data_IF_157398188780
#
_entry.id   IF_157398188780
#
_cell.length_a   1.000
_cell.length_b   1.000
_cell.length_c   1.000
_cell.angle_alpha   90.00
_cell.angle_beta   90.00
_cell.angle_gamma   90.00
#
_symmetry.space_group_name_H-M   'P 1'
#
loop_
_entity.id
_entity.type
_entity.pdbx_description
1 polymer ?
#
# COMPACT_ATOMS: atom_id res chain seq x y z
N UNK A 1 24.41 -38.58 35.11
CA UNK A 1 24.39 -38.34 34.01
C UNK A 1 23.58 -37.42 33.26
N UNK A 2 24.09 -36.47 32.82
CA UNK A 2 23.30 -35.22 31.91
C UNK A 2 22.43 -35.89 31.17
N UNK A 3 20.71 -35.07 31.09
CA UNK A 3 20.85 -34.86 29.84
C UNK A 3 20.49 -33.54 29.30
N UNK A 4 21.17 -33.06 28.66
CA UNK A 4 20.76 -31.59 28.07
C UNK A 4 19.40 -31.43 27.25
N UNK A 5 18.11 -30.82 27.67
CA UNK A 5 17.04 -30.62 26.22
C UNK A 5 17.65 -29.49 25.89
N UNK A 6 18.24 -28.89 24.61
CA UNK A 6 17.83 -27.88 24.26
C UNK A 6 16.52 -27.50 23.80
N UNK A 7 15.77 -26.06 24.11
CA UNK A 7 14.85 -25.80 23.52
C UNK A 7 14.90 -25.39 22.50
N UNK A 8 14.92 -24.98 21.10
CA UNK A 8 15.36 -24.37 19.94
C UNK A 8 13.66 -23.17 20.07
N UNK A 9 14.51 -21.96 20.38
CA UNK A 9 13.33 -21.28 20.24
C UNK A 9 12.85 -20.67 18.57
N UNK A 10 11.86 -21.00 18.14
CA UNK A 10 11.17 -20.66 17.05
C UNK A 10 10.93 -18.63 16.88
N UNK A 11 12.15 -18.34 16.44
CA UNK A 11 11.33 -16.62 16.16
C UNK A 11 10.36 -16.89 15.11
N UNK A 12 9.49 -16.62 15.34
CA UNK A 12 8.21 -16.37 14.65
C UNK A 12 8.27 -14.54 14.01
N UNK A 13 8.92 -14.43 13.14
CA UNK A 13 9.54 -13.41 12.50
C UNK A 13 8.16 -12.73 11.93
N UNK A 14 7.34 -11.54 12.33
CA UNK A 14 6.39 -10.80 12.05
C UNK A 14 6.64 -10.12 10.63
N UNK A 15 5.54 -10.26 9.78
CA UNK A 15 6.20 -8.78 8.50
C UNK A 15 5.84 -7.71 8.30
N UNK A 16 6.91 -7.63 8.96
CA UNK A 16 6.68 -5.46 8.63
C UNK A 16 7.58 -4.64 8.70
N UNK A 17 8.64 -5.25 9.57
CA UNK A 17 10.15 -4.16 9.67
C UNK A 17 10.74 -4.78 8.72
N UNK A 18 11.15 -3.31 7.50
CA UNK A 18 12.27 -2.96 6.73
C UNK A 18 13.38 -2.22 7.54
N UNK A 19 13.88 -2.88 8.13
CA UNK A 19 14.80 -2.06 8.95
C UNK A 19 15.60 -2.31 8.63
N UNK A 20 16.46 -0.76 8.35
CA UNK A 20 17.59 -0.09 7.53
C UNK A 20 18.54 0.43 8.71
N UNK A 21 19.36 -0.30 9.78
CA UNK A 21 20.34 0.06 10.20
C UNK A 21 20.09 0.41 11.77
N UNK A 22 20.41 0.35 12.39
CA UNK A 22 20.47 0.74 13.95
C UNK A 22 21.08 1.48 13.95
N UNK A 23 20.80 2.44 15.09
CA UNK A 23 20.90 3.89 15.79
C UNK A 23 20.12 3.87 17.34
N UNK A 24 20.84 3.88 18.17
CA UNK A 24 20.00 3.63 19.79
C UNK A 24 19.59 5.52 19.97
N UNK A 25 18.45 4.74 20.57
CA UNK A 25 17.89 5.49 22.11
C UNK A 25 18.24 7.36 21.67
N UNK A 26 17.19 7.74 21.08
CA UNK A 26 16.66 9.60 21.55
C UNK A 26 14.97 9.43 21.63
N UNK A 27 14.72 9.31 22.45
CA UNK A 27 13.27 9.41 23.31
C UNK A 27 13.15 10.48 23.92
N UNK A 28 12.91 11.79 22.49
CA UNK A 28 12.44 13.36 22.96
C UNK A 28 11.29 13.61 22.19
N UNK A 29 10.45 13.27 22.52
CA UNK A 29 9.00 14.23 21.70
C UNK A 29 9.69 15.48 21.12
N UNK A 30 10.19 15.74 20.27
CA UNK A 30 10.26 17.36 19.99
C UNK A 30 8.83 17.60 19.42
N UNK A 31 8.03 18.66 19.74
CA UNK A 31 6.87 19.33 19.04
C UNK A 31 7.50 19.27 17.62
N UNK A 32 6.81 18.92 16.31
CA UNK A 32 6.68 18.73 15.08
C UNK A 32 6.47 20.50 14.63
N UNK A 33 7.33 21.42 14.44
CA UNK A 33 6.97 22.15 13.67
C UNK A 33 7.24 22.16 12.54
N UNK A 34 6.15 21.29 11.44
CA UNK A 34 6.13 20.78 10.27
C UNK A 34 6.01 22.03 9.24
N UNK A 35 4.91 23.43 9.96
CA UNK A 35 4.19 23.98 8.87
C UNK A 35 4.89 24.48 7.91
N UNK A 36 6.02 24.94 7.99
CA UNK A 36 6.80 26.17 7.08
C UNK A 36 7.90 25.36 5.99
N UNK A 37 8.41 24.61 6.60
CA UNK A 37 9.06 23.97 5.53
C UNK A 37 8.61 23.39 3.98
N UNK A 38 9.17 23.80 2.73
CA UNK A 38 9.12 23.28 1.54
C UNK A 38 8.98 21.85 1.34
N UNK A 39 7.55 21.43 0.95
CA UNK A 39 7.61 19.86 0.74
C UNK A 39 8.44 19.23 -0.46
N UNK A 40 8.79 18.11 -0.49
CA UNK A 40 9.57 17.50 -1.32
C UNK A 40 8.60 16.37 -2.03
N UNK A 41 8.62 16.86 -3.20
CA UNK A 41 7.98 15.34 -4.37
C UNK A 41 8.49 14.33 -4.55
N UNK A 42 8.09 13.08 -3.85
CA UNK A 42 8.80 12.08 -5.00
C UNK A 42 7.57 11.34 -5.69
N UNK A 43 7.62 10.11 -6.73
CA UNK A 43 7.04 9.69 -7.80
C UNK A 43 7.50 8.43 -7.72
N UNK A 44 6.42 7.65 -8.11
CA UNK A 44 6.73 6.11 -8.92
C UNK A 44 5.14 5.66 -9.42
N UNK A 45 5.67 4.83 -10.62
CA UNK A 45 4.88 3.92 -11.67
C UNK A 45 4.84 3.09 -11.07
N UNK A 46 4.18 2.22 -10.99
CA UNK A 46 4.04 0.56 -10.99
C UNK A 46 2.84 -0.09 -12.34
N UNK A 47 3.05 -1.39 -12.69
CA UNK A 47 2.03 -1.97 -13.15
C UNK A 47 1.72 -3.44 -13.27
N UNK A 48 0.99 -4.07 -13.44
CA UNK A 48 1.01 -5.66 -13.32
C UNK A 48 -0.33 -6.27 -14.20
N UNK A 49 -0.01 -7.64 -13.84
CA UNK A 49 -1.28 -8.38 -14.62
C UNK A 49 -1.03 -9.48 -13.27
N UNK A 50 -2.81 -9.78 -13.38
CA UNK A 50 -3.03 -10.65 -12.35
C UNK A 50 -3.99 -11.68 -13.38
N UNK A 51 -3.81 -13.09 -13.23
CA UNK A 51 -4.65 -13.89 -13.85
C UNK A 51 -5.81 -14.93 -12.74
N UNK A 52 -6.55 -15.03 -13.59
CA UNK A 52 -7.71 -15.55 -12.84
C UNK A 52 -8.32 -16.93 -13.70
N UNK A 53 -8.83 -18.23 -13.22
CA UNK A 53 -8.98 -18.92 -14.12
C UNK A 53 -10.51 -19.15 -14.07
N UNK A 54 -11.40 -18.39 -14.38
CA UNK A 54 -12.37 -17.98 -14.78
C UNK A 54 -13.07 -17.09 -15.96
N UNK A 55 -13.93 -17.29 -16.36
CA UNK A 55 -14.41 -16.27 -17.09
C UNK A 55 -14.67 -14.31 -16.69
N UNK A 56 -14.90 -13.66 -17.50
CA UNK A 56 -14.44 -12.42 -17.47
C UNK A 56 -15.72 -11.70 -16.21
N UNK A 57 -16.87 -12.19 -16.77
CA UNK A 57 -18.07 -11.89 -15.95
C UNK A 57 -17.81 -12.20 -14.60
N UNK A 58 -17.51 -13.39 -14.22
CA UNK A 58 -17.38 -13.86 -12.76
C UNK A 58 -16.46 -13.19 -11.52
N UNK A 59 -14.70 -12.88 -12.78
CA UNK A 59 -14.23 -11.73 -12.47
C UNK A 59 -14.68 -10.54 -11.85
N UNK A 60 -15.31 -10.23 -12.62
CA UNK A 60 -15.87 -8.96 -12.60
C UNK A 60 -17.03 -8.49 -11.69
N UNK A 61 -18.04 -9.83 -11.15
CA UNK A 61 -18.85 -9.68 -9.74
C UNK A 61 -17.64 -9.50 -8.45
N UNK A 62 -17.00 -10.41 -8.73
CA UNK A 62 -16.04 -10.29 -7.69
C UNK A 62 -15.32 -8.82 -7.35
N UNK A 63 -15.16 -8.63 -8.70
CA UNK A 63 -14.27 -6.83 -8.40
C UNK A 63 -15.14 -5.49 -8.20
N UNK A 64 -16.61 -6.15 -8.83
CA UNK A 64 -17.78 -4.93 -8.61
C UNK A 64 -17.86 -4.84 -6.81
N UNK A 65 -17.86 -6.20 -5.96
CA UNK A 65 -18.06 -6.49 -4.67
C UNK A 65 -16.70 -6.42 -4.08
N UNK A 66 -16.51 -5.04 -3.91
CA UNK A 66 -15.25 -4.49 -3.33
C UNK A 66 -15.12 -4.36 -1.80
N UNK A 67 -16.45 -4.24 -1.14
CA UNK A 67 -16.45 -4.32 -0.08
C UNK A 67 -16.76 -5.88 0.65
N UNK A 68 -16.97 -6.29 0.10
CA UNK A 68 -16.15 -7.86 0.53
C UNK A 68 -15.26 -8.44 0.90
N UNK A 69 -14.27 -7.97 -0.31
CA UNK A 69 -12.97 -8.87 -0.63
C UNK A 69 -11.31 -7.59 0.28
N UNK A 70 -11.81 -6.14 -0.30
CA UNK A 70 -10.56 -5.53 -0.14
C UNK A 70 -10.09 -5.15 1.36
N UNK A 71 -10.65 -4.92 2.53
CA UNK A 71 -10.44 -5.50 3.82
C UNK A 71 -9.94 -6.43 4.32
N UNK A 72 -10.22 -7.59 3.65
CA UNK A 72 -9.31 -8.82 3.71
C UNK A 72 -8.12 -9.05 3.53
N UNK A 73 -7.75 -8.69 1.49
CA UNK A 73 -6.79 -8.69 0.99
C UNK A 73 -5.78 -7.37 1.05
N UNK A 74 -6.08 -6.72 1.93
CA UNK A 74 -5.33 -5.32 2.12
C UNK A 74 -4.69 -5.70 3.53
N UNK A 75 -5.33 -6.68 4.43
CA UNK A 75 -4.40 -6.88 5.88
C UNK A 75 -2.68 -6.95 5.25
N UNK A 76 -2.15 -6.70 6.31
CA UNK A 76 -2.06 -6.13 7.84
C UNK A 76 -2.23 -4.78 7.57
N UNK A 77 -2.66 -3.98 6.13
CA UNK A 77 -2.74 -2.71 6.27
C UNK A 77 -4.35 -2.61 6.95
N UNK A 78 -4.42 -1.65 7.79
CA UNK A 78 -5.78 -1.23 8.17
C UNK A 78 -6.53 -0.68 7.61
N UNK A 79 -8.37 -0.90 7.00
CA UNK A 79 -8.72 -0.43 6.15
C UNK A 79 -10.00 -0.09 6.64
N UNK A 80 -10.43 1.27 7.12
CA UNK A 80 -11.82 1.28 7.45
C UNK A 80 -13.07 2.03 6.37
N UNK A 81 -14.02 1.48 6.49
CA UNK A 81 -14.73 2.27 4.79
C UNK A 81 -15.33 4.06 4.99
N UNK A 82 -15.64 4.34 4.25
CA UNK A 82 -15.72 5.66 4.41
C UNK A 82 -16.70 6.26 2.95
N UNK A 83 -18.29 5.68 3.33
CA UNK A 83 -19.08 6.32 2.33
C UNK A 83 -19.32 4.49 2.09
N UNK A 84 -20.09 4.48 0.25
CA UNK A 84 -19.86 3.28 -0.16
C UNK A 84 -18.90 2.79 -0.57
N UNK A 85 -18.07 3.77 -1.38
CA UNK A 85 -17.02 3.56 -2.42
C UNK A 85 -15.89 3.82 -1.47
N UNK A 86 -15.50 4.49 -0.61
CA UNK A 86 -14.36 5.07 -0.21
C UNK A 86 -13.82 4.19 0.93
N UNK A 87 -12.64 4.54 1.09
CA UNK A 87 -11.86 3.53 2.35
C UNK A 87 -10.83 4.75 2.67
N UNK A 88 -10.68 4.44 3.88
CA UNK A 88 -9.15 5.13 4.29
C UNK A 88 -8.14 3.74 4.50
N UNK A 89 -7.41 4.14 4.44
CA UNK A 89 -6.29 2.94 4.26
C UNK A 89 -5.21 3.39 5.23
N UNK A 90 -4.51 2.82 6.53
CA UNK A 90 -3.53 2.78 6.98
C UNK A 90 -2.50 1.88 6.78
N UNK A 91 -1.41 2.00 6.06
CA UNK A 91 -0.80 0.87 5.01
C UNK A 91 0.42 0.59 6.43
N UNK A 92 0.77 1.27 7.16
CA UNK A 92 2.20 0.96 8.28
C UNK A 92 2.89 1.85 8.53
N UNK A 93 4.09 1.54 9.36
CA UNK A 93 5.23 2.85 9.86
C UNK A 93 6.14 2.55 8.50
N UNK A 94 6.95 3.29 8.03
CA UNK A 94 7.80 3.55 7.56
C UNK A 94 8.93 4.53 7.85
N UNK A 95 10.37 4.45 7.86
CA UNK A 95 11.18 5.56 8.41
C UNK A 95 12.25 5.15 7.60
N UNK A 96 12.52 6.74 7.45
CA UNK A 96 14.95 6.79 7.15
C UNK A 96 15.39 7.89 7.94
N UNK A 97 15.87 7.88 7.84
CA UNK A 97 17.36 9.27 8.87
C UNK A 97 16.82 9.83 9.96
N UNK A 98 15.98 8.75 10.72
CA UNK A 98 15.45 8.90 12.41
C UNK A 98 13.66 9.61 12.11
N UNK A 99 13.60 9.83 10.92
CA UNK A 99 11.99 10.40 10.94
C UNK A 99 11.19 9.26 10.47
N UNK A 100 10.19 8.85 11.49
CA UNK A 100 9.18 7.85 10.54
C UNK A 100 7.62 8.25 10.74
N UNK A 101 6.94 7.97 9.67
CA UNK A 101 5.65 8.03 9.10
C UNK A 101 4.93 6.66 8.86
N UNK A 102 3.72 7.18 9.14
CA UNK A 102 2.59 5.92 9.18
C UNK A 102 1.47 6.54 8.23
N UNK A 103 1.60 6.05 6.86
CA UNK A 103 0.84 6.86 6.07
C UNK A 103 -0.69 6.60 5.89
N UNK A 104 -1.26 7.79 6.19
CA UNK A 104 -2.89 7.44 5.93
C UNK A 104 -3.26 7.72 4.86
N UNK A 105 -4.28 6.81 3.85
CA UNK A 105 -5.05 7.84 2.82
C UNK A 105 -6.15 7.81 2.47
N UNK A 106 -7.34 8.41 2.25
CA UNK A 106 -8.23 8.20 1.76
C UNK A 106 -8.42 7.82 0.11
N UNK A 107 -9.54 6.64 -0.48
CA UNK A 107 -9.54 5.59 -1.39
C UNK A 107 -10.82 5.85 -1.61
N UNK A 108 -10.85 6.37 -3.44
CA UNK A 108 -11.85 5.62 -3.81
C UNK A 108 -12.06 4.89 -4.30
N UNK A 109 -12.96 4.12 -4.43
CA UNK A 109 -13.22 2.41 -5.77
C UNK A 109 -14.37 2.89 -6.93
N UNK A 110 -14.39 2.86 -7.90
CA UNK A 110 -14.71 3.14 -9.20
C UNK A 110 -15.24 2.18 -10.29
N UNK A 111 -16.18 2.14 -10.15
CA UNK A 111 -16.92 1.07 -11.90
C UNK A 111 -17.25 1.94 -12.86
N UNK A 112 -16.30 2.03 -13.98
CA UNK A 112 -16.81 3.33 -15.26
C UNK A 112 -17.78 2.34 -15.81
N UNK A 113 -17.12 1.05 -16.35
CA UNK A 113 -17.64 0.41 -17.32
C UNK A 113 -17.80 -1.40 -17.06
N UNK A 114 -17.87 -1.91 -17.35
CA UNK A 114 -17.65 -3.96 -17.32
C UNK A 114 -16.35 -4.09 -17.25
N UNK A 115 -15.45 -4.99 -16.08
CA UNK A 115 -14.48 -4.79 -16.28
C UNK A 115 -12.87 -3.62 -16.33
N UNK A 116 -13.77 -2.50 -16.18
CA UNK A 116 -13.04 -1.05 -15.78
C UNK A 116 -13.17 -0.70 -14.74
N UNK A 117 -12.04 -0.85 -13.68
CA UNK A 117 -11.83 -0.24 -12.37
C UNK A 117 -10.82 0.91 -11.80
N UNK A 118 -11.11 1.75 -11.34
CA UNK A 118 -10.25 2.98 -11.12
C UNK A 118 -10.25 3.06 -9.85
N UNK A 119 -9.31 3.13 -9.10
CA UNK A 119 -8.84 3.63 -7.41
C UNK A 119 -8.31 5.02 -7.86
N UNK A 120 -8.87 5.76 -6.86
CA UNK A 120 -8.21 7.64 -6.50
C UNK A 120 -8.24 7.92 -5.34
N UNK A 121 -6.88 8.85 -5.17
CA UNK A 121 -6.77 9.27 -3.88
C UNK A 121 -7.67 10.12 -3.51
N UNK A 122 -8.98 10.33 -2.29
CA UNK A 122 -9.98 10.89 -1.80
C UNK A 122 -9.07 11.89 -0.42
N UNK A 123 -9.74 13.27 -0.36
CA UNK A 123 -9.55 14.05 1.33
C UNK A 123 -9.97 13.02 2.20
N UNK A 124 -9.44 13.16 3.42
CA UNK A 124 -9.77 12.16 4.52
C UNK A 124 -10.58 13.16 5.18
N UNK A 125 -11.71 12.99 6.06
CA UNK A 125 -12.39 13.80 6.28
C UNK A 125 -11.49 14.59 7.69
N UNK A 126 -10.96 13.98 8.66
CA UNK A 126 -10.54 14.76 9.47
C UNK A 126 -9.01 15.11 9.27
N UNK A 127 -8.14 15.98 8.72
CA UNK A 127 -6.98 16.16 8.32
C UNK A 127 -6.72 17.62 9.25
N UNK A 128 -6.07 17.17 10.44
CA UNK A 128 -4.86 18.21 10.33
C UNK A 128 -3.80 17.91 9.44
N UNK A 129 -2.90 19.11 9.70
CA UNK A 129 -1.54 18.77 8.72
C UNK A 129 -0.88 17.52 8.95
N UNK A 130 -1.27 16.63 7.92
CA UNK A 130 -0.37 15.22 8.46
C UNK A 130 1.54 15.18 7.73
N UNK A 131 1.52 16.61 7.21
CA UNK A 131 2.35 16.94 6.80
C UNK A 131 3.34 16.32 5.78
N UNK A 132 2.13 15.68 4.68
CA UNK A 132 2.16 14.81 3.87
C UNK A 132 1.09 15.12 2.70
N UNK A 133 1.40 15.37 1.15
CA UNK A 133 -0.68 14.71 0.41
C UNK A 133 0.34 13.40 -0.28
N UNK A 134 -0.73 12.94 -0.80
CA UNK A 134 -0.72 12.00 -1.73
C UNK A 134 -1.71 11.73 -2.63
N UNK A 135 -1.23 12.04 -3.95
CA UNK A 135 -2.23 11.73 -5.23
C UNK A 135 -1.53 10.64 -5.49
N UNK A 136 -2.91 9.66 -5.38
CA UNK A 136 -2.54 8.15 -6.10
C UNK A 136 -3.94 7.99 -7.00
N UNK A 137 -3.35 7.17 -8.39
CA UNK A 137 -4.79 6.58 -9.25
C UNK A 137 -4.03 5.56 -9.80
N UNK A 138 -4.79 4.43 -9.73
CA UNK A 138 -4.50 3.27 -9.95
C UNK A 138 -5.88 2.77 -11.25
N UNK A 139 -5.71 2.09 -12.29
CA UNK A 139 -6.78 2.11 -13.33
C UNK A 139 -6.61 0.20 -13.56
N UNK A 140 -7.76 -0.58 -13.69
CA UNK A 140 -7.52 -1.81 -13.99
C UNK A 140 -8.52 -2.31 -15.12
N UNK A 141 -8.24 -2.90 -15.94
CA UNK A 141 -9.07 -3.44 -17.07
C UNK A 141 -8.81 -5.03 -16.97
N UNK A 142 -9.91 -5.90 -17.57
CA UNK A 142 -9.89 -6.91 -17.29
C UNK A 142 -9.99 -7.22 -18.81
N UNK A 143 -9.24 -8.10 -19.29
CA UNK A 143 -9.33 -9.11 -20.71
C UNK A 143 -9.33 -10.37 -20.59
N UNK A 144 -10.05 -10.61 -21.38
CA UNK A 144 -10.32 -12.43 -21.77
C UNK A 144 -9.04 -12.93 -22.38
N UNK A 145 -8.66 -13.65 -21.48
CA UNK A 145 -7.66 -15.22 -21.97
C UNK A 145 -8.41 -15.87 -22.82
N UNK A 146 -7.36 -16.94 -22.91
CA UNK A 146 -7.77 -18.17 -24.18
C UNK A 146 -9.09 -19.13 -23.82
N UNK A 147 -10.01 -19.17 -24.76
CA UNK A 147 -11.35 -19.21 -24.84
C UNK A 147 -12.22 -18.98 -23.53
N UNK A 148 -12.31 -18.25 -23.12
CA UNK A 148 -13.54 -17.03 -21.96
C UNK A 148 -13.09 -18.41 -20.55
N UNK A 149 -11.71 -18.82 -20.48
CA UNK A 149 -11.72 -19.70 -19.40
C UNK A 149 -10.46 -19.35 -18.46
N UNK A 150 -9.81 -18.28 -19.07
CA UNK A 150 -8.60 -17.60 -18.16
C UNK A 150 -9.46 -15.88 -18.70
N UNK A 151 -9.03 -15.03 -17.55
CA UNK A 151 -9.14 -13.59 -17.14
C UNK A 151 -7.96 -12.77 -16.78
N UNK A 152 -7.65 -11.77 -17.37
CA UNK A 152 -6.52 -11.29 -17.01
C UNK A 152 -6.78 -9.80 -16.76
N UNK A 153 -6.35 -9.47 -14.94
CA UNK A 153 -6.87 -8.17 -14.82
C UNK A 153 -5.36 -7.38 -15.04
N UNK A 154 -5.49 -6.41 -16.24
CA UNK A 154 -4.08 -5.49 -15.80
C UNK A 154 -4.59 -4.35 -15.45
N UNK A 155 -3.21 -4.08 -14.67
CA UNK A 155 -3.42 -2.60 -14.03
C UNK A 155 -2.39 -1.69 -13.70
N UNK A 156 -2.37 -0.70 -13.60
CA UNK A 156 -1.19 0.26 -13.84
C UNK A 156 -1.88 1.57 -12.59
N UNK A 157 -0.59 1.45 -11.71
CA UNK A 157 -0.35 2.99 -10.83
C UNK A 157 0.20 3.86 -10.43
N UNK A 158 -0.27 5.29 -10.70
CA UNK A 158 1.06 6.36 -10.31
C UNK A 158 0.45 7.14 -9.24
N UNK A 159 1.65 7.21 -8.29
CA UNK A 159 1.59 7.47 -7.01
C UNK A 159 2.60 8.59 -7.08
N UNK A 160 2.16 10.10 -6.53
CA UNK A 160 2.91 11.11 -6.28
C UNK A 160 2.74 11.07 -4.40
N UNK A 161 3.74 11.69 -3.86
CA UNK A 161 3.66 11.85 -2.43
C UNK A 161 4.37 13.48 -2.37
N UNK A 162 3.95 14.26 -1.79
CA UNK A 162 4.29 15.75 -1.23
C UNK A 162 4.30 15.59 0.10
N UNK A 163 5.89 15.66 0.69
CA UNK A 163 6.69 15.29 1.99
C UNK A 163 6.76 16.63 2.57
N UNK A 164 6.10 17.09 3.75
CA UNK A 164 7.27 17.85 4.65
C UNK A 164 7.63 17.67 5.37
N UNK A 165 9.25 17.29 5.55
CA UNK A 165 9.58 17.07 6.68
C UNK A 165 10.28 18.00 7.68
N UNK A 166 10.45 17.34 8.86
CA UNK A 166 11.55 18.32 10.36
C UNK A 166 12.63 18.86 9.46
N UNK A 167 12.86 19.88 9.98
CA UNK A 167 14.08 21.06 10.05
C UNK A 167 15.30 20.27 9.52
N UNK A 168 15.43 19.30 10.64
CA UNK A 168 17.20 18.36 10.56
C UNK A 168 17.36 17.45 8.87
N UNK A 169 16.51 17.19 8.66
CA UNK A 169 16.02 16.52 7.24
C UNK A 169 16.79 17.72 6.12
N UNK A 170 16.16 18.84 5.79
CA UNK A 170 16.42 19.79 5.09
C UNK A 170 18.74 19.86 5.24
N UNK A 171 18.91 19.56 6.03
CA UNK A 171 20.44 19.80 6.81
C UNK A 171 21.28 18.66 5.73
N UNK A 172 20.38 17.78 4.92
CA UNK A 172 21.16 16.97 4.33
C UNK A 172 20.85 17.21 2.87
N UNK A 173 22.26 16.68 2.12
CA UNK A 173 22.22 17.12 1.03
C UNK A 173 20.63 16.97 0.07
N UNK A 174 20.25 17.34 -0.65
CA UNK A 174 19.15 17.15 -1.61
C UNK A 174 19.42 15.98 -2.21
N UNK A 175 20.00 16.08 -3.24
CA UNK A 175 20.26 14.40 -4.19
C UNK A 175 20.10 13.71 -3.10
N UNK A 176 20.50 13.18 -2.02
CA UNK A 176 20.15 12.36 -0.98
C UNK A 176 18.73 12.42 -0.21
N UNK A 177 18.02 13.35 -0.01
CA UNK A 177 16.87 12.60 0.59
C UNK A 177 16.03 12.38 -0.37
N UNK A 178 15.59 12.83 -2.18
CA UNK A 178 15.46 12.95 -2.92
C UNK A 178 15.71 11.49 -3.79
N UNK A 179 17.22 10.69 -4.04
CA UNK A 179 17.44 9.18 -3.93
C UNK A 179 16.86 8.54 -3.15
N UNK A 180 16.82 8.67 -2.01
CA UNK A 180 16.68 7.84 -0.35
C UNK A 180 14.90 7.68 -0.44
N UNK A 181 14.57 9.05 -0.69
CA UNK A 181 12.59 9.11 -0.88
C UNK A 181 12.13 8.17 -1.45
N UNK A 182 12.72 8.14 -3.06
CA UNK A 182 12.45 7.91 -4.32
C UNK A 182 12.06 6.53 -4.71
N UNK A 183 13.23 5.79 -3.72
CA UNK A 183 13.60 4.30 -3.45
C UNK A 183 12.80 3.74 -2.59
N UNK A 184 12.61 4.85 -1.41
CA UNK A 184 11.71 4.29 -0.45
C UNK A 184 10.42 3.63 -0.63
N UNK A 185 9.77 5.18 -1.74
CA UNK A 185 8.22 4.53 -2.41
C UNK A 185 8.38 3.99 -3.22
N UNK A 186 9.09 3.54 -4.23
CA UNK A 186 8.64 2.17 -5.04
C UNK A 186 9.38 1.19 -4.31
N UNK A 187 9.99 0.96 -3.22
CA UNK A 187 10.13 -0.32 -2.52
C UNK A 187 8.74 -0.75 -1.86
N UNK A 188 8.08 0.35 -0.94
CA UNK A 188 6.80 0.46 -0.29
C UNK A 188 5.48 -0.25 -1.32
N UNK A 189 5.74 0.94 -2.82
CA UNK A 189 4.33 0.36 -3.42
C UNK A 189 4.72 -1.03 -4.09
N UNK A 190 6.02 -1.83 -3.83
CA UNK A 190 5.91 -2.71 -4.64
C UNK A 190 5.88 -3.76 -4.22
N UNK A 191 6.10 -3.85 -2.70
CA UNK A 191 5.53 -4.52 -1.48
C UNK A 191 4.29 -4.78 -1.29
N UNK A 192 3.90 -3.48 -1.56
CA UNK A 192 2.30 -3.14 -0.85
C UNK A 192 1.54 -4.30 -2.03
N UNK A 193 1.60 -3.40 -3.40
CA UNK A 193 0.60 -4.58 -4.79
C UNK A 193 1.22 -5.53 -4.88
N UNK A 194 2.47 -6.20 -4.45
CA UNK A 194 2.98 -7.56 -4.54
C UNK A 194 1.87 -8.49 -3.60
N UNK A 195 2.14 -7.58 -2.58
CA UNK A 195 1.01 -8.49 -1.10
C UNK A 195 -0.67 -8.58 -1.57
N UNK A 196 -0.93 -7.58 -2.40
CA UNK A 196 -2.16 -7.28 -2.27
C UNK A 196 -2.51 -7.62 -3.36
N UNK A 197 -2.09 -7.95 -4.57
CA UNK A 197 -2.59 -9.13 -5.82
C UNK A 197 -2.35 -10.36 -5.40
N UNK A 198 -1.28 -11.02 -4.63
CA UNK A 198 -1.39 -12.25 -3.93
C UNK A 198 -2.72 -12.94 -3.62
N UNK A 199 -2.98 -11.86 -2.23
CA UNK A 199 -4.06 -12.09 -1.72
C UNK A 199 -5.47 -12.41 -2.19
N UNK A 200 -5.71 -10.68 -3.44
CA UNK A 200 -6.91 -10.89 -4.15
C UNK A 200 -7.12 -12.19 -5.25
N UNK A 201 -5.86 -12.53 -5.53
CA UNK A 201 -6.18 -14.06 -6.21
C UNK A 201 -6.55 -15.22 -5.38
N UNK A 202 -5.39 -15.60 -4.36
CA UNK A 202 -6.38 -16.22 -3.35
C UNK A 202 -7.66 -16.45 -2.79
N UNK A 203 -7.87 -14.65 -2.51
CA UNK A 203 -9.32 -14.43 -1.89
C UNK A 203 -10.18 -14.84 -2.78
N UNK A 204 -9.98 -14.84 -4.48
CA UNK A 204 -11.33 -14.84 -5.69
C UNK A 204 -11.20 -16.44 -5.99
N UNK A 205 -10.11 -17.57 -5.64
CA UNK A 205 -10.09 -18.84 -5.72
C UNK A 205 -10.97 -19.20 -4.35
N UNK A 206 -10.97 -18.86 -3.07
CA UNK A 206 -11.32 -19.39 -2.30
C UNK A 206 -13.01 -19.12 -2.36
N UNK A 207 -13.31 -17.90 -2.51
CA UNK A 207 -14.85 -17.57 -2.24
C UNK A 207 -15.33 -17.28 -3.77
N UNK A 208 -14.78 -17.58 -4.96
CA UNK A 208 -15.73 -17.76 -6.40
C UNK A 208 -15.72 -18.61 -7.37
N UNK A 209 -14.33 -18.95 -7.51
CA UNK A 209 -13.84 -20.64 -7.98
C UNK A 209 -14.95 -21.66 -8.00
N UNK A 210 -15.84 -21.62 -6.82
CA UNK A 210 -17.00 -22.95 -6.48
C UNK A 210 -18.03 -22.98 -6.80
N UNK A 211 -18.14 -21.59 -8.12
CA UNK A 211 -19.83 -21.78 -8.56
C UNK A 211 -19.95 -22.05 -9.73
#
# INVERSE_FOLDING_TARGET
MKLESSAELSQTTAPGEVFLGAVSDFTSAVPMEVATNPAIAFSTVNQGKLTFNAPPEVVARYFDDHQGWFARCAAPMQVQPMGQNGYTLVIGRFGSFGYEVEPKVGLEMKSHLPGMYTIESIPLPEDGELGYEVDFRSTMQLVEGHNNTVTYAEWKLDLKANVRFPQFIYTLPKGLIQKTGDRLLNQIVKQVSHRLNQKVVDDFHQNYSTQ
#
